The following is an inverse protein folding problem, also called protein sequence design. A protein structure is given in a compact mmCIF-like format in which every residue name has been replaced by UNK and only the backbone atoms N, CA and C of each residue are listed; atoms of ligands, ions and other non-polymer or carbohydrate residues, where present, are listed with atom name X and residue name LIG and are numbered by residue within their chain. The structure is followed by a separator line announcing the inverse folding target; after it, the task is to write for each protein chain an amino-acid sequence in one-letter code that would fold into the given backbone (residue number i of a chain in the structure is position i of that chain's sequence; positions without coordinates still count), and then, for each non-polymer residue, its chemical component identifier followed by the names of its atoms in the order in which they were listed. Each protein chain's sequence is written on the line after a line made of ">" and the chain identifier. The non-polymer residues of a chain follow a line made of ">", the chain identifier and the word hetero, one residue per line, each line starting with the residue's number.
data_IF_435669838422
#
_entry.id   IF_435669838422
#
_cell.length_a   1.000
_cell.length_b   1.000
_cell.length_c   1.000
_cell.angle_alpha   90.00
_cell.angle_beta   90.00
_cell.angle_gamma   90.00
#
_symmetry.space_group_name_H-M   'P 1'
#
loop_
_entity.id
_entity.type
_entity.pdbx_description
1 polymer ?
#
# COMPACT_ATOMS: atom_id res chain seq x y z
N UNK A 1 2.75 -39.02 -21.25
CA UNK A 1 2.50 -38.72 -19.68
C UNK A 1 2.00 -37.15 -19.75
N UNK A 2 0.68 -37.27 -19.18
CA UNK A 2 -0.08 -36.37 -18.92
C UNK A 2 0.06 -35.80 -17.85
N UNK A 3 0.42 -34.51 -17.83
CA UNK A 3 0.82 -33.51 -16.87
C UNK A 3 -0.28 -32.71 -16.57
N UNK A 4 -1.26 -33.65 -15.39
CA UNK A 4 -2.40 -33.03 -14.82
C UNK A 4 -1.79 -31.76 -13.99
N UNK A 5 -1.99 -30.41 -14.49
CA UNK A 5 -1.95 -29.81 -13.83
C UNK A 5 -3.17 -29.13 -12.87
N UNK A 6 -2.54 -29.27 -11.75
CA UNK A 6 -4.40 -29.33 -10.61
C UNK A 6 -4.32 -27.82 -10.52
N UNK A 7 -5.50 -27.03 -11.10
CA UNK A 7 -5.85 -26.10 -10.71
C UNK A 7 -6.28 -25.50 -9.60
N UNK A 8 -6.04 -26.67 -8.44
CA UNK A 8 -6.08 -25.97 -6.91
C UNK A 8 -5.31 -25.04 -6.09
N UNK A 9 -4.11 -25.29 -7.05
CA UNK A 9 -3.26 -24.10 -5.88
C UNK A 9 -3.24 -22.71 -7.35
N UNK A 10 -4.00 -23.01 -7.98
CA UNK A 10 -4.02 -21.28 -8.66
C UNK A 10 -4.92 -19.96 -8.39
N UNK A 11 -5.42 -20.55 -6.86
CA UNK A 11 -6.27 -19.29 -6.30
C UNK A 11 -6.17 -19.57 -4.59
N UNK A 12 -5.49 -18.39 -4.32
CA UNK A 12 -4.93 -18.32 -3.10
C UNK A 12 -6.15 -17.51 -2.24
N UNK A 13 -6.48 -18.36 -1.22
CA UNK A 13 -7.44 -17.99 -0.79
C UNK A 13 -7.44 -16.45 0.18
N UNK A 14 -8.27 -15.79 0.15
CA UNK A 14 -7.90 -14.18 0.59
C UNK A 14 -7.99 -14.56 2.37
N UNK A 15 -6.50 -14.07 2.28
CA UNK A 15 -5.99 -14.02 3.61
C UNK A 15 -4.96 -15.06 4.21
N UNK A 16 -5.04 -15.91 3.41
CA UNK A 16 -3.40 -16.81 3.85
C UNK A 16 -2.14 -15.69 4.07
N UNK A 17 -1.41 -16.11 5.20
CA UNK A 17 0.05 -15.37 5.28
C UNK A 17 0.67 -16.02 4.65
N UNK A 18 1.39 -14.99 4.12
CA UNK A 18 2.67 -15.62 3.19
C UNK A 18 3.48 -15.49 4.19
N UNK A 19 4.09 -17.14 4.33
CA UNK A 19 5.16 -17.63 4.87
C UNK A 19 6.44 -17.10 4.34
N UNK A 20 7.06 -16.04 4.56
CA UNK A 20 8.57 -15.85 4.52
C UNK A 20 9.40 -15.74 5.58
N UNK A 21 10.39 -16.62 5.55
CA UNK A 21 11.02 -17.11 6.65
C UNK A 21 11.91 -16.07 7.25
N UNK A 22 11.91 -14.42 7.28
CA UNK A 22 11.80 -13.48 8.16
C UNK A 22 10.46 -12.98 8.65
N UNK A 23 10.00 -12.77 9.61
CA UNK A 23 9.33 -12.08 10.41
C UNK A 23 9.96 -10.48 10.51
N UNK A 24 9.65 -9.64 9.11
CA UNK A 24 10.33 -9.10 9.02
C UNK A 24 9.37 -7.68 9.18
N UNK A 25 9.33 -7.25 10.29
CA UNK A 25 8.66 -6.07 11.05
C UNK A 25 8.61 -4.56 10.36
N UNK A 26 9.10 -4.48 8.90
CA UNK A 26 9.12 -3.22 8.68
C UNK A 26 7.44 -3.09 7.46
N UNK A 27 7.93 -2.03 7.28
CA UNK A 27 6.89 -1.05 6.24
C UNK A 27 7.03 -1.56 4.96
N UNK A 28 5.32 -1.82 4.51
CA UNK A 28 5.22 -2.50 3.46
C UNK A 28 4.34 -2.47 2.83
N UNK A 29 4.00 -2.10 1.61
CA UNK A 29 2.75 -2.10 0.23
C UNK A 29 3.50 -3.26 -0.83
N UNK A 30 1.96 -4.55 -0.34
CA UNK A 30 1.91 -5.32 -1.58
C UNK A 30 1.01 -4.61 -2.44
N UNK A 31 0.58 -4.79 -3.51
CA UNK A 31 0.11 -4.10 -4.86
C UNK A 31 -1.17 -5.66 -4.97
N UNK A 32 -2.48 -5.80 -4.62
CA UNK A 32 -3.42 -6.45 -4.77
C UNK A 32 -3.40 -7.69 -6.09
N UNK A 33 -2.48 -6.83 -7.45
CA UNK A 33 -2.84 -8.11 -8.87
C UNK A 33 -1.45 -8.43 -8.46
N UNK A 34 -0.80 -8.66 -7.72
CA UNK A 34 0.86 -8.93 -7.88
C UNK A 34 0.95 -11.04 -8.42
N UNK A 35 -0.33 -11.22 -8.55
CA UNK A 35 -0.05 -12.68 -9.06
C UNK A 35 -0.78 -12.43 -10.49
N UNK A 36 -1.53 -12.02 -11.07
CA UNK A 36 -1.89 -11.58 -12.37
C UNK A 36 -1.82 -10.42 -12.77
N UNK A 37 -0.77 -9.54 -12.75
CA UNK A 37 -0.41 -7.80 -13.40
C UNK A 37 0.92 -8.91 -14.24
N UNK A 38 1.11 -8.00 -15.23
CA UNK A 38 2.21 -8.22 -15.93
C UNK A 38 3.30 -7.27 -15.43
N UNK A 39 3.93 -7.55 -14.23
CA UNK A 39 4.71 -7.13 -13.41
C UNK A 39 6.14 -7.78 -14.08
N UNK A 40 6.41 -7.16 -15.81
CA UNK A 40 7.54 -7.81 -16.79
C UNK A 40 8.49 -6.61 -16.82
N UNK A 41 9.91 -7.20 -16.89
CA UNK A 41 11.00 -5.88 -16.81
C UNK A 41 10.86 -5.29 -15.87
N UNK A 42 10.44 -4.11 -15.81
CA UNK A 42 11.27 -2.98 -14.97
C UNK A 42 10.57 -3.43 -13.19
N UNK A 43 9.44 -3.64 -13.06
CA UNK A 43 9.06 -4.43 -11.98
C UNK A 43 9.36 -5.52 -11.51
N UNK A 44 10.24 -6.14 -12.38
CA UNK A 44 10.77 -7.39 -11.83
C UNK A 44 10.98 -7.83 -10.40
N UNK A 45 12.35 -6.80 -10.41
CA UNK A 45 13.13 -6.78 -8.99
C UNK A 45 11.56 -6.82 -7.86
N UNK A 46 10.45 -6.03 -8.06
CA UNK A 46 9.77 -5.99 -7.31
C UNK A 46 9.10 -7.40 -6.99
N UNK A 47 8.45 -7.75 -7.77
CA UNK A 47 7.63 -9.23 -8.11
C UNK A 47 8.21 -10.43 -7.76
N UNK A 48 9.84 -9.96 -7.51
CA UNK A 48 10.89 -11.09 -6.83
C UNK A 48 10.70 -10.39 -5.36
N UNK A 49 10.97 -9.43 -4.87
CA UNK A 49 11.02 -9.39 -3.56
C UNK A 49 9.45 -9.39 -2.81
N UNK A 50 8.02 -9.72 -3.40
CA UNK A 50 6.91 -9.83 -2.66
C UNK A 50 6.43 -9.08 -2.51
N UNK A 51 6.83 -7.72 -3.14
CA UNK A 51 6.32 -6.37 -3.00
C UNK A 51 7.23 -5.44 -2.60
N UNK A 52 6.43 -3.43 -2.41
CA UNK A 52 7.95 -3.15 -1.82
C UNK A 52 7.82 -3.01 -0.10
N UNK A 53 9.42 -3.12 -0.38
CA UNK A 53 9.67 -3.21 1.22
C UNK A 53 10.73 -1.72 1.14
N UNK A 54 10.57 -1.04 2.77
CA UNK A 54 11.17 0.32 2.81
C UNK A 54 12.16 -0.13 3.07
N UNK A 55 13.25 0.41 3.06
CA UNK A 55 14.97 -0.35 3.37
C UNK A 55 14.71 0.45 4.71
N UNK A 56 14.71 1.71 5.29
CA UNK A 56 14.19 2.27 6.03
C UNK A 56 13.09 2.81 6.78
N UNK A 57 12.94 3.06 8.03
CA UNK A 57 11.32 3.07 8.32
C UNK A 57 10.46 4.26 8.05
N UNK A 58 9.35 4.55 6.95
CA UNK A 58 9.05 5.52 7.46
C UNK A 58 8.69 6.28 7.91
N UNK A 59 8.03 7.08 8.77
CA UNK A 59 7.06 7.53 10.05
C UNK A 59 5.83 7.78 9.25
N UNK A 60 4.84 7.31 10.34
CA UNK A 60 3.38 6.93 9.70
C UNK A 60 2.25 7.57 10.86
N UNK A 61 1.96 8.57 9.88
CA UNK A 61 0.68 9.09 10.54
C UNK A 61 -0.92 8.80 9.94
N UNK A 62 -2.20 8.83 11.50
CA UNK A 62 -3.33 8.22 10.87
C UNK A 62 -3.69 9.21 11.18
N UNK A 63 -5.06 9.48 10.57
CA UNK A 63 -6.15 10.25 11.04
C UNK A 63 -7.78 9.69 11.02
N UNK A 64 -7.78 9.74 11.77
CA UNK A 64 -9.13 9.48 11.97
C UNK A 64 -10.02 9.96 12.89
N UNK A 65 -11.46 10.47 12.18
CA UNK A 65 -11.85 11.74 12.50
C UNK A 65 -13.42 11.09 12.52
N UNK A 66 -14.67 11.42 13.39
CA UNK A 66 -15.77 11.30 13.01
C UNK A 66 -16.37 12.72 13.05
N UNK A 67 -17.63 12.33 11.95
CA UNK A 67 -18.36 13.85 11.68
C UNK A 67 -19.37 13.75 12.53
N UNK A 68 -19.76 14.65 13.22
CA UNK A 68 -20.89 15.53 13.98
C UNK A 68 -21.88 16.38 13.33
N UNK A 69 -22.73 16.26 13.07
CA UNK A 69 -23.54 17.19 13.23
C UNK A 69 -23.99 18.68 14.24
N UNK A 70 -23.92 19.43 13.96
CA UNK A 70 -24.30 20.42 15.34
C UNK A 70 -25.85 20.46 14.97
N UNK A 71 -26.75 21.11 15.75
CA UNK A 71 -27.90 21.24 15.20
C UNK A 71 -28.16 22.18 16.41
N UNK A 72 -28.19 23.52 16.07
CA UNK A 72 -28.49 24.86 17.22
C UNK A 72 -30.59 24.65 17.72
N UNK A 73 -30.28 24.45 18.19
CA UNK A 73 -31.91 24.49 18.95
C UNK A 73 -32.27 25.65 19.24
N UNK A 74 -32.78 26.40 19.30
CA UNK A 74 -33.74 27.62 20.06
C UNK A 74 -34.00 27.42 21.45
N UNK A 75 -33.69 28.40 22.18
CA UNK A 75 -33.69 28.77 23.67
C UNK A 75 -32.64 27.35 24.49
N UNK A 76 -31.42 27.07 23.82
CA UNK A 76 -31.00 25.99 24.35
C UNK A 76 -29.52 26.85 24.76
N UNK A 77 -28.40 26.18 25.73
CA UNK A 77 -27.66 27.13 25.81
C UNK A 77 -26.24 26.35 25.22
N UNK A 78 -26.21 24.66 25.04
CA UNK A 78 -25.82 23.86 24.65
C UNK A 78 -26.27 23.14 22.42
N UNK A 79 -25.66 23.75 21.73
CA UNK A 79 -26.05 23.09 20.29
C UNK A 79 -26.09 21.27 20.63
N UNK A 80 -27.15 20.34 20.14
CA UNK A 80 -26.95 19.09 20.06
C UNK A 80 -25.73 18.44 19.16
N UNK A 81 -24.84 17.74 19.28
CA UNK A 81 -24.08 16.92 18.43
C UNK A 81 -24.60 15.95 18.08
N UNK A 82 -25.06 15.87 16.93
CA UNK A 82 -25.62 14.34 16.01
C UNK A 82 -24.58 13.55 16.04
N UNK A 83 -24.14 12.88 15.83
CA UNK A 83 -23.35 11.40 14.95
C UNK A 83 -23.59 11.42 13.66
N UNK A 84 -22.70 11.92 12.66
CA UNK A 84 -23.07 11.80 11.12
C UNK A 84 -22.70 10.76 10.55
N UNK A 85 -21.92 10.10 11.11
CA UNK A 85 -21.03 9.07 10.48
C UNK A 85 -19.20 9.18 10.85
N UNK A 86 -18.65 8.20 10.45
CA UNK A 86 -17.03 8.58 9.78
C UNK A 86 -16.85 8.32 8.72
N UNK A 87 -15.41 9.16 9.00
CA UNK A 87 -14.71 9.14 7.80
C UNK A 87 -13.84 8.34 7.43
N UNK A 88 -13.58 8.19 6.24
CA UNK A 88 -12.31 7.06 5.90
C UNK A 88 -11.21 7.62 6.48
N UNK A 89 -10.35 6.62 6.76
CA UNK A 89 -9.22 6.79 7.68
C UNK A 89 -8.14 7.44 6.62
N UNK A 90 -7.39 7.95 6.77
CA UNK A 90 -6.17 8.44 5.86
C UNK A 90 -4.76 7.90 6.88
N UNK A 91 -3.71 7.85 5.92
CA UNK A 91 -2.47 7.18 6.37
C UNK A 91 -1.44 7.65 5.74
N UNK A 92 -0.45 8.80 6.10
CA UNK A 92 0.61 9.27 5.56
C UNK A 92 1.72 8.96 5.77
N UNK A 93 2.33 8.29 4.89
CA UNK A 93 3.70 7.71 4.91
C UNK A 93 4.81 8.77 4.37
N UNK A 94 5.76 9.31 5.96
CA UNK A 94 6.39 10.21 5.53
C UNK A 94 8.49 9.64 5.23
N UNK A 95 8.88 10.49 4.46
CA UNK A 95 10.39 9.80 4.50
C UNK A 95 11.21 8.88 4.55
N UNK A 96 10.78 8.45 3.59
CA UNK A 96 11.11 6.73 2.78
C UNK A 96 12.61 7.09 2.13
N UNK A 97 13.83 6.16 2.80
CA UNK A 97 14.67 7.12 1.55
C UNK A 97 14.84 5.49 0.97
N UNK A 98 15.44 5.76 -0.35
CA UNK A 98 16.13 4.20 -0.67
C UNK A 98 17.24 5.04 -1.74
N UNK A 99 18.41 3.98 -1.06
CA UNK A 99 19.48 4.02 -1.61
C UNK A 99 19.78 2.75 -2.08
N UNK A 100 20.65 3.33 -3.87
CA UNK A 100 21.48 2.75 -4.40
C UNK A 100 22.65 2.60 -4.51
N UNK A 101 23.08 1.32 -3.37
CA UNK A 101 24.53 0.96 -3.08
C UNK A 101 25.61 -0.14 -3.83
N UNK A 102 24.36 -0.72 -4.37
CA UNK A 102 24.91 -2.26 -5.97
C UNK A 102 23.93 -1.99 -6.83
N UNK A 103 23.97 -2.42 -8.00
CA UNK A 103 23.43 -2.77 -9.03
C UNK A 103 22.06 -3.07 -9.16
N UNK A 104 21.50 -4.12 -7.91
CA UNK A 104 20.44 -4.87 -7.76
C UNK A 104 19.68 -3.86 -6.88
N UNK A 105 20.43 -3.38 -5.99
CA UNK A 105 19.61 -2.46 -5.11
C UNK A 105 18.88 -0.91 -6.14
N UNK A 106 19.88 -0.83 -7.29
CA UNK A 106 19.63 0.35 -8.14
C UNK A 106 18.45 -0.19 -8.68
N UNK A 107 18.31 -1.02 -9.16
CA UNK A 107 17.16 -2.02 -10.27
C UNK A 107 16.05 -1.94 -9.22
N UNK A 108 15.95 -2.36 -8.35
CA UNK A 108 14.69 -2.34 -7.45
C UNK A 108 14.35 -1.06 -7.01
N UNK A 109 15.52 -0.07 -6.93
CA UNK A 109 14.97 1.25 -6.92
C UNK A 109 14.26 1.95 -7.74
N UNK A 110 14.65 1.56 -8.87
CA UNK A 110 14.08 2.01 -10.18
C UNK A 110 12.52 1.56 -10.17
N UNK A 111 12.32 0.25 -10.15
CA UNK A 111 11.20 -0.48 -9.93
C UNK A 111 9.98 0.26 -9.35
N UNK A 112 10.63 0.59 -7.89
CA UNK A 112 9.64 1.52 -6.99
C UNK A 112 9.14 2.77 -7.39
N UNK A 113 10.11 3.31 -7.80
CA UNK A 113 10.14 4.58 -8.64
C UNK A 113 8.96 5.16 -9.84
N UNK A 114 9.45 3.66 -10.54
CA UNK A 114 8.03 3.05 -11.78
C UNK A 114 7.01 2.63 -11.71
N UNK A 115 6.91 1.78 -10.04
CA UNK A 115 5.62 1.34 -9.49
C UNK A 115 4.55 2.53 -9.41
N UNK A 116 5.13 3.61 -7.92
CA UNK A 116 4.74 4.43 -8.16
C UNK A 116 4.06 5.55 -9.09
N UNK A 117 4.67 5.81 -10.19
CA UNK A 117 3.79 6.20 -10.86
C UNK A 117 2.36 5.57 -12.00
N UNK A 118 3.24 4.16 -11.89
CA UNK A 118 2.40 3.40 -12.61
C UNK A 118 0.83 2.71 -11.72
N UNK A 119 1.19 3.02 -10.34
CA UNK A 119 -0.26 2.20 -9.47
C UNK A 119 -1.25 3.45 -9.16
N UNK A 120 -1.12 4.93 -9.53
CA UNK A 120 -2.04 5.90 -9.71
C UNK A 120 -2.95 6.03 -10.88
N UNK A 121 -2.20 4.95 -12.05
CA UNK A 121 -2.98 5.59 -13.41
C UNK A 121 -3.86 3.99 -13.31
N UNK A 122 -5.28 4.74 -14.05
CA UNK A 122 -5.82 3.44 -14.19
C UNK A 122 -5.78 2.97 -15.36
N UNK A 123 -6.16 1.41 -15.69
CA UNK A 123 -6.58 0.54 -17.07
C UNK A 123 -6.72 1.62 -18.32
N UNK A 124 -6.15 2.14 -18.66
CA UNK A 124 -6.89 3.30 -20.10
C UNK A 124 -5.58 2.80 -20.89
N UNK A 125 -5.90 3.26 -22.45
CA UNK A 125 -5.36 3.14 -23.60
C UNK A 125 -5.95 1.39 -24.08
N UNK A 126 -4.72 1.17 -25.21
CA UNK A 126 -4.86 0.35 -26.17
C UNK A 126 -5.13 -1.08 -25.75
N UNK A 127 -6.04 -1.61 -26.15
CA UNK A 127 -6.16 -3.15 -25.36
C UNK A 127 -6.83 -3.38 -23.96
N UNK A 128 -6.85 -1.78 -23.06
CA UNK A 128 -7.27 -2.19 -21.45
C UNK A 128 -8.30 -1.41 -21.56
N UNK A 129 -9.14 -1.94 -20.71
CA UNK A 129 -10.66 -2.45 -19.91
C UNK A 129 -11.13 -1.27 -18.94
N UNK A 130 -10.58 -0.98 -18.70
CA UNK A 130 -10.81 1.11 -17.88
C UNK A 130 -11.10 0.58 -16.67
N UNK A 131 -10.45 -0.45 -16.21
CA UNK A 131 -10.29 -0.66 -14.33
C UNK A 131 -9.64 0.10 -13.65
N UNK A 132 -10.51 0.68 -12.96
CA UNK A 132 -9.74 1.43 -11.76
C UNK A 132 -8.62 1.17 -10.93
N UNK A 133 -7.57 2.24 -10.61
CA UNK A 133 -6.47 1.82 -9.57
C UNK A 133 -6.39 0.95 -8.66
N UNK A 134 -5.81 -0.46 -8.73
CA UNK A 134 -5.75 -1.35 -8.42
C UNK A 134 -5.19 -1.09 -6.78
N UNK A 135 -5.87 -1.65 -5.64
CA UNK A 135 -5.85 -1.77 -4.36
C UNK A 135 -4.76 -1.94 -4.05
N UNK A 136 -3.98 -1.81 -2.54
CA UNK A 136 -2.84 -2.54 -2.27
C UNK A 136 -2.49 -2.61 -0.62
N UNK A 137 -2.39 -3.59 -0.30
CA UNK A 137 -2.05 -4.36 1.10
C UNK A 137 -1.06 -3.34 1.76
N UNK A 138 -1.46 -2.50 3.24
CA UNK A 138 -0.24 -2.08 3.92
C UNK A 138 -0.18 -3.19 5.04
N UNK A 139 0.92 -3.47 5.51
CA UNK A 139 1.75 -4.10 6.55
C UNK A 139 2.57 -2.94 6.62
N UNK A 140 2.06 -2.94 8.61
CA UNK A 140 3.53 -2.33 9.12
C UNK A 140 3.21 -2.61 10.89
N UNK A 141 4.27 -2.60 11.57
CA UNK A 141 3.70 -3.34 12.94
C UNK A 141 3.25 -4.11 13.53
N UNK A 142 2.96 -5.09 12.41
CA UNK A 142 2.62 -6.48 12.87
C UNK A 142 2.59 -7.06 14.67
N UNK A 143 1.28 -7.60 15.26
CA UNK A 143 0.25 -8.44 14.43
C UNK A 143 -0.96 -7.00 14.53
N UNK A 144 -0.54 -5.86 15.97
CA UNK A 144 -1.55 -5.35 16.16
C UNK A 144 -1.69 -4.03 16.23
N UNK A 145 -0.69 -3.09 15.04
CA UNK A 145 -0.71 -2.09 14.05
C UNK A 145 -1.77 -2.54 13.02
N UNK A 146 -0.82 -2.26 11.87
CA UNK A 146 -1.33 -2.56 10.24
C UNK A 146 -1.11 -4.35 9.43
N UNK A 147 -1.97 -5.13 9.85
CA UNK A 147 -2.16 -6.51 8.99
C UNK A 147 -2.75 -6.67 8.45
N UNK A 148 -2.05 -6.36 6.59
CA UNK A 148 -2.78 -6.40 5.86
C UNK A 148 -3.85 -5.10 5.21
N UNK A 149 -4.25 -4.06 5.56
CA UNK A 149 -5.17 -3.01 5.51
C UNK A 149 -5.38 -2.84 4.28
N UNK A 150 -6.39 -2.54 3.31
CA UNK A 150 -6.79 -2.32 2.07
C UNK A 150 -6.60 -1.25 2.34
N UNK A 151 -5.66 -0.50 1.17
CA UNK A 151 -5.19 0.72 0.84
C UNK A 151 -5.39 1.28 -0.59
N UNK A 152 -5.87 2.47 -1.23
CA UNK A 152 -5.71 3.25 -2.67
C UNK A 152 -4.27 4.01 -2.01
N UNK A 153 -3.66 4.43 -3.02
CA UNK A 153 -2.24 5.40 -3.17
C UNK A 153 -3.37 6.50 -3.63
N UNK A 154 -3.23 7.47 -3.02
CA UNK A 154 -3.88 9.14 -3.55
C UNK A 154 -2.67 9.68 -4.14
N UNK A 155 -1.60 9.73 -3.70
CA UNK A 155 -0.48 10.17 -4.34
C UNK A 155 0.91 10.11 -3.40
N UNK A 156 1.81 9.78 -4.32
CA UNK A 156 3.44 9.73 -3.54
C UNK A 156 4.24 10.88 -4.34
N UNK A 157 5.07 11.62 -3.35
CA UNK A 157 5.85 12.73 -3.84
C UNK A 157 7.06 12.37 -3.55
N UNK A 158 7.66 12.02 -5.00
CA UNK A 158 8.98 12.26 -5.37
C UNK A 158 9.91 12.77 -5.09
N UNK A 159 11.02 13.34 -4.31
CA UNK A 159 12.35 14.01 -4.73
C UNK A 159 12.93 13.69 -5.00
N UNK A 160 14.03 13.99 -6.07
CA UNK A 160 15.64 13.86 -6.07
C UNK A 160 16.26 14.80 -5.63
N UNK A 161 17.03 14.66 -3.90
CA UNK A 161 18.24 15.72 -3.65
C UNK A 161 18.99 16.24 -5.18
N UNK A 162 19.69 17.31 -4.50
CA UNK A 162 20.98 17.80 -5.85
C UNK A 162 22.07 17.59 -5.10
N UNK A 163 22.32 16.92 -3.67
CA UNK A 163 23.81 16.49 -3.24
C UNK A 163 23.99 15.39 -3.88
N UNK A 164 23.46 14.44 -4.49
CA UNK A 164 23.59 13.01 -4.63
C UNK A 164 24.42 12.47 -6.13
N UNK A 165 25.47 11.73 -6.14
CA UNK A 165 26.16 10.89 -6.90
C UNK A 165 25.25 10.14 -7.93
N UNK A 166 25.23 10.17 -9.46
CA UNK A 166 24.71 9.27 -10.19
C UNK A 166 25.23 7.85 -10.12
N UNK A 167 24.82 6.66 -10.65
CA UNK A 167 24.54 5.31 -10.75
C UNK A 167 24.32 5.15 -11.90
N UNK A 168 25.02 4.03 -13.01
CA UNK A 168 24.75 3.80 -14.13
C UNK A 168 24.12 2.13 -13.62
N UNK A 169 23.01 1.55 -14.47
CA UNK A 169 22.21 0.68 -14.32
C UNK A 169 22.30 0.06 -16.02
N UNK A 170 22.30 -1.53 -15.77
CA UNK A 170 21.98 -1.75 -17.05
C UNK A 170 20.52 -2.24 -17.01
N UNK A 171 19.91 -2.10 -17.46
CA UNK A 171 18.47 -2.78 -17.34
C UNK A 171 18.04 -3.28 -19.39
N UNK A 172 17.78 -4.58 -19.53
CA UNK A 172 17.16 -4.39 -21.17
C UNK A 172 18.29 -4.58 -21.88
N UNK A 173 19.07 -4.61 -21.84
CA UNK A 173 20.08 -3.85 -22.69
C UNK A 173 21.14 -2.55 -22.49
N UNK A 174 19.83 -1.55 -22.16
CA UNK A 174 20.46 -0.15 -22.02
C UNK A 174 20.91 0.07 -20.68
N UNK A 175 21.54 1.01 -20.90
CA UNK A 175 22.46 2.04 -19.75
C UNK A 175 21.63 2.96 -19.11
N UNK A 176 20.97 3.37 -18.82
CA UNK A 176 20.15 4.28 -17.71
C UNK A 176 20.72 4.84 -16.49
N UNK A 177 21.01 6.33 -16.05
CA UNK A 177 21.28 6.75 -15.31
C UNK A 177 20.43 6.92 -14.53
N UNK A 178 20.43 6.85 -13.12
CA UNK A 178 19.98 7.30 -12.00
C UNK A 178 20.54 8.08 -11.05
N UNK A 179 20.03 8.94 -10.26
CA UNK A 179 20.81 9.57 -8.51
C UNK A 179 20.77 8.52 -7.76
N UNK A 180 21.49 8.04 -7.32
CA UNK A 180 21.96 7.34 -6.22
C UNK A 180 21.41 7.47 -4.85
N UNK A 181 20.22 8.20 -4.67
CA UNK A 181 19.50 8.06 -3.54
C UNK A 181 17.95 8.90 -3.84
N UNK A 182 17.01 8.36 -3.52
CA UNK A 182 15.57 9.00 -3.93
C UNK A 182 15.09 8.89 -2.93
N UNK A 183 14.19 10.31 -2.56
CA UNK A 183 13.58 10.35 -1.08
C UNK A 183 11.58 10.46 -1.88
N UNK A 184 11.40 9.66 -0.69
CA UNK A 184 9.65 9.91 -1.01
C UNK A 184 9.34 10.74 0.44
N UNK A 185 8.72 12.18 0.40
CA UNK A 185 8.48 13.05 1.12
C UNK A 185 7.03 12.64 1.70
N UNK A 186 6.02 12.08 1.47
CA UNK A 186 4.80 11.80 1.25
C UNK A 186 4.20 11.19 0.34
N UNK A 187 3.73 9.75 1.09
CA UNK A 187 2.73 8.57 0.57
C UNK A 187 1.46 8.80 1.35
N UNK A 188 0.71 9.69 0.60
CA UNK A 188 -1.15 9.52 0.98
C UNK A 188 -2.10 8.14 0.49
N UNK A 189 -2.16 7.90 1.63
CA UNK A 189 -3.19 6.57 1.64
C UNK A 189 -4.54 6.57 1.83
N UNK A 190 -5.59 5.85 0.97
CA UNK A 190 -6.99 6.18 1.71
C UNK A 190 -7.19 4.45 2.02
N UNK A 191 -7.67 4.75 3.07
CA UNK A 191 -8.27 3.18 3.86
C UNK A 191 -9.80 2.51 2.60
N UNK A 192 -9.45 1.72 2.25
CA UNK A 192 -10.78 0.72 1.36
C UNK A 192 -11.59 -0.35 1.59
N UNK A 193 -12.38 -0.36 2.86
CA UNK A 193 -13.14 -1.61 3.41
C UNK A 193 -13.93 -1.88 2.04
N UNK A 194 -14.29 -3.29 1.88
CA UNK A 194 -15.39 -3.91 1.13
C UNK A 194 -16.73 -4.16 2.06
N UNK A 195 -17.97 -3.45 1.13
CA UNK A 195 -19.22 -3.58 1.83
C UNK A 195 -19.65 -5.07 2.80
N UNK A 196 -18.94 -5.68 2.13
CA UNK A 196 -19.12 -6.98 2.72
C UNK A 196 -18.68 -7.22 4.07
N UNK A 197 -17.53 -6.72 4.05
CA UNK A 197 -16.49 -6.44 5.39
C UNK A 197 -17.30 -5.96 6.14
N UNK A 198 -17.57 -4.59 6.33
CA UNK A 198 -18.46 -4.01 7.25
C UNK A 198 -19.65 -4.71 7.84
N UNK A 199 -21.07 -5.84 6.83
CA UNK A 199 -21.84 -6.41 6.98
C UNK A 199 -21.60 -7.58 7.64
N UNK A 200 -20.54 -8.60 7.39
CA UNK A 200 -20.61 -9.40 8.04
C UNK A 200 -19.09 -9.84 8.77
N UNK A 201 -18.21 -9.04 8.72
CA UNK A 201 -16.99 -9.27 10.19
C UNK A 201 -16.76 -7.90 10.84
N UNK A 202 -17.19 -6.78 10.69
CA UNK A 202 -17.04 -5.67 11.58
C UNK A 202 -18.27 -5.95 12.83
N UNK A 203 -18.14 -6.06 13.79
CA UNK A 203 -18.60 -5.73 15.19
C UNK A 203 -17.56 -4.41 16.02
N UNK A 204 -18.35 -3.81 16.92
CA UNK A 204 -17.88 -2.68 17.63
C UNK A 204 -16.88 -3.20 18.97
N UNK A 205 -17.88 -4.59 19.36
CA UNK A 205 -17.07 -4.97 20.51
C UNK A 205 -15.77 -5.91 20.35
N UNK A 206 -15.81 -6.67 19.28
CA UNK A 206 -14.80 -7.04 19.15
C UNK A 206 -13.25 -5.85 18.66
N UNK A 207 -13.87 -4.86 17.62
CA UNK A 207 -12.92 -3.97 17.82
C UNK A 207 -12.46 -3.22 19.36
N UNK A 208 -13.02 -2.86 19.74
CA UNK A 208 -12.45 -2.65 21.33
C UNK A 208 -11.99 -4.00 22.07
N UNK A 209 -12.55 -5.16 21.60
CA UNK A 209 -10.98 -5.76 22.00
C UNK A 209 -9.72 -6.09 21.39
N UNK A 210 -9.95 -5.61 20.39
CA UNK A 210 -8.54 -5.46 19.68
C UNK A 210 -8.59 -6.88 18.59
N UNK A 211 -9.60 -7.61 19.06
CA UNK A 211 -9.44 -8.94 18.05
C UNK A 211 -9.56 -8.72 16.78
N UNK A 212 -10.14 -7.58 16.13
CA UNK A 212 -10.17 -7.26 14.52
C UNK A 212 -9.23 -6.34 14.04
N UNK A 213 -8.21 -5.66 14.91
CA UNK A 213 -6.36 -5.15 14.69
C UNK A 213 -5.78 -6.23 13.96
N UNK A 214 -5.79 -7.59 15.07
CA UNK A 214 -5.31 -8.45 13.97
C UNK A 214 -5.57 -9.05 12.67
N UNK A 215 -6.79 -8.81 12.46
CA UNK A 215 -7.71 -8.79 11.01
C UNK A 215 -7.39 -8.02 9.89
N UNK A 216 -6.54 -6.80 10.32
CA UNK A 216 -6.39 -5.57 9.29
C UNK A 216 -7.19 -4.39 9.38
N UNK A 217 -8.15 -4.60 10.50
CA UNK A 217 -9.31 -3.86 9.98
C UNK A 217 -8.98 -2.67 10.71
N UNK A 218 -9.30 -1.36 10.48
CA UNK A 218 -9.03 -0.07 10.67
C UNK A 218 -10.36 0.67 9.87
N UNK A 219 -10.54 1.63 11.36
CA UNK A 219 -11.80 2.33 10.94
C UNK A 219 -11.29 3.74 11.03
#
# INVERSE_FOLDING_TARGET
>A
MTITIDASNLIRPFGAPVQDTLKNQGVRLIPFDFSYGNYTGLLDPIKKAGGIHFPYRPSITESNRARYAITELTHTNEGSAVYGGKETARINLGGGTWVADTVETGKYMMAVLHFFRSVTLMDYGNGHTGRPPTPCWFYAYEPYGYNGVPVLIESADISFPQDVEYMDIQLGGETLVLPRVFKIDSISLIVQHSFRYWLEEFSLDDFRSGVLLKRGVMQ
#
